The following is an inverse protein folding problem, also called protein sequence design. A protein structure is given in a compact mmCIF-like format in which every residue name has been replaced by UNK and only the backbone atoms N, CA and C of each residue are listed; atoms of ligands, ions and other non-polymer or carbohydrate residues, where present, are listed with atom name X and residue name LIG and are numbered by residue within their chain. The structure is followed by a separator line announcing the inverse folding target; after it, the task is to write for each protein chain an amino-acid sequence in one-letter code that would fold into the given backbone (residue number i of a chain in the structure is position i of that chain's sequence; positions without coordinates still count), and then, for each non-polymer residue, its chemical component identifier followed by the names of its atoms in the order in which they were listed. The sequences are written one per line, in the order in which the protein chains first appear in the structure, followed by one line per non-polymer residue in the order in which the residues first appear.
data_IF_095500367702
#
_entry.id   IF_095500367702
#
_cell.length_a   1.000
_cell.length_b   1.000
_cell.length_c   1.000
_cell.angle_alpha   90.00
_cell.angle_beta   90.00
_cell.angle_gamma   90.00
#
_symmetry.space_group_name_H-M   'P 1'
#
loop_
_entity.id
_entity.type
_entity.pdbx_description
1 polymer ?
#
# COMPACT_ATOMS: atom_id res chain seq x y z
N UNK A 1 16.56 12.52 6.06
CA UNK A 1 16.09 11.15 5.73
C UNK A 1 16.13 11.20 3.88
N UNK A 2 16.98 10.38 3.00
CA UNK A 2 16.87 10.02 1.34
C UNK A 2 15.85 8.79 0.85
N UNK A 3 15.67 8.06 1.82
CA UNK A 3 14.53 7.11 1.36
C UNK A 3 13.55 6.88 2.28
N UNK A 4 12.41 7.15 2.22
CA UNK A 4 11.06 6.76 3.05
C UNK A 4 10.18 5.86 2.53
N UNK A 5 9.34 5.20 3.31
CA UNK A 5 8.58 4.22 3.53
C UNK A 5 6.95 4.73 3.82
N UNK A 6 5.98 4.82 3.57
CA UNK A 6 4.34 5.45 4.27
C UNK A 6 3.47 4.73 3.51
N UNK A 7 3.08 3.76 4.23
CA UNK A 7 1.60 3.17 4.57
C UNK A 7 0.29 3.58 4.84
N UNK A 8 -0.42 3.62 4.47
CA UNK A 8 -1.95 4.28 4.54
C UNK A 8 -2.59 3.67 4.29
N UNK A 9 -3.65 3.78 5.21
CA UNK A 9 -5.49 3.68 4.75
C UNK A 9 -6.36 4.73 4.55
N UNK A 10 -6.86 5.27 3.17
CA UNK A 10 -7.58 5.94 2.47
C UNK A 10 -9.12 4.99 2.76
N UNK A 11 -10.17 5.60 3.55
CA UNK A 11 -11.27 5.71 3.36
C UNK A 11 -12.04 7.28 3.69
N UNK A 12 -13.67 6.75 3.31
CA UNK A 12 -14.82 7.68 3.14
C UNK A 12 -16.03 7.46 3.80
N UNK A 13 -15.95 6.58 4.32
CA UNK A 13 -17.50 5.82 5.00
C UNK A 13 -16.32 4.84 6.38
N UNK A 14 -17.85 4.83 7.81
CA UNK A 14 -17.58 4.05 8.83
C UNK A 14 -18.17 2.52 8.47
N UNK A 15 -18.58 1.86 7.37
CA UNK A 15 -19.15 0.70 6.96
C UNK A 15 -17.58 0.07 6.22
N UNK A 16 -16.44 0.87 6.25
CA UNK A 16 -14.95 0.84 5.47
C UNK A 16 -15.02 -0.15 4.14
N UNK A 17 -16.49 -0.59 3.52
CA UNK A 17 -16.34 -0.91 2.53
C UNK A 17 -15.24 -0.74 1.15
N UNK A 18 -15.31 0.39 0.93
CA UNK A 18 -14.17 0.86 -0.40
C UNK A 18 -12.99 1.20 0.99
N UNK A 19 -12.33 0.48 1.64
CA UNK A 19 -10.92 0.54 2.35
C UNK A 19 -10.31 0.47 1.02
N UNK A 20 -9.21 1.01 1.40
CA UNK A 20 -7.61 1.21 0.35
C UNK A 20 -6.59 1.22 1.13
N UNK A 21 -5.56 0.14 1.13
CA UNK A 21 -4.57 0.04 1.37
C UNK A 21 -3.20 0.59 0.13
N UNK A 22 -2.41 1.47 0.85
CA UNK A 22 -1.46 2.03 -0.02
C UNK A 22 -0.09 2.39 0.61
N UNK A 23 0.70 1.51 0.14
CA UNK A 23 2.32 1.58 0.39
C UNK A 23 3.12 2.34 -0.27
N UNK A 24 4.04 3.37 -0.24
CA UNK A 24 4.34 4.20 -1.21
C UNK A 24 5.45 4.42 -0.62
N UNK A 25 6.53 4.34 -1.86
CA UNK A 25 8.34 4.43 -1.59
C UNK A 25 8.96 5.89 -1.79
N UNK A 26 9.69 6.51 -1.78
CA UNK A 26 9.82 7.53 -1.71
C UNK A 26 11.59 7.85 -1.41
N UNK A 27 12.12 8.07 -2.59
CA UNK A 27 13.68 8.58 -2.71
C UNK A 27 13.86 10.39 -2.99
N UNK A 28 14.56 10.53 -1.85
CA UNK A 28 14.79 12.22 -1.96
C UNK A 28 13.28 13.06 -2.40
N UNK A 29 12.20 12.71 -1.43
CA UNK A 29 11.22 13.25 -1.29
C UNK A 29 10.40 13.21 -2.52
N UNK A 30 10.69 12.27 -3.88
CA UNK A 30 10.23 11.98 -4.91
C UNK A 30 9.59 10.55 -5.01
N UNK A 31 8.46 10.31 -4.66
CA UNK A 31 7.62 9.38 -4.85
C UNK A 31 7.92 8.44 -5.99
N UNK A 32 8.59 7.12 -6.01
CA UNK A 32 9.29 6.14 -7.05
C UNK A 32 8.51 5.12 -7.57
N UNK A 33 7.99 4.41 -6.33
CA UNK A 33 6.94 3.19 -6.30
C UNK A 33 5.85 3.24 -5.33
N UNK A 34 4.95 2.91 -6.12
CA UNK A 34 3.72 2.46 -4.74
C UNK A 34 2.82 0.94 -4.87
N UNK A 35 2.44 0.11 -3.58
CA UNK A 35 1.34 -0.53 -4.11
C UNK A 35 -0.19 0.08 -3.91
N UNK A 36 -0.73 -0.42 -4.18
CA UNK A 36 -2.63 0.15 -4.12
C UNK A 36 -3.36 -1.32 -3.63
N UNK A 37 -4.10 -1.37 -2.68
CA UNK A 37 -4.83 -2.73 -3.20
C UNK A 37 -6.05 -2.33 -4.02
N UNK A 38 -6.33 -1.78 -4.49
CA UNK A 38 -7.18 -0.94 -5.74
C UNK A 38 -6.71 -1.70 -7.11
N UNK A 39 -5.16 -1.40 -7.16
CA UNK A 39 -4.63 -1.87 -8.19
C UNK A 39 -3.85 -3.38 -8.32
N UNK A 40 -3.66 -3.48 -7.09
CA UNK A 40 -3.47 -4.97 -6.36
C UNK A 40 -1.74 -5.62 -6.49
N UNK A 41 -0.66 -4.49 -6.96
CA UNK A 41 0.34 -4.49 -7.88
C UNK A 41 0.86 -3.46 -7.61
N UNK A 42 2.54 -3.45 -7.29
CA UNK A 42 2.97 -2.00 -7.47
C UNK A 42 3.11 -1.68 -9.02
N UNK A 43 3.07 0.26 -8.66
CA UNK A 43 3.43 0.71 -10.17
C UNK A 43 4.63 1.72 -9.43
N UNK A 44 5.80 1.55 -11.09
CA UNK A 44 6.41 2.48 -10.76
C UNK A 44 6.41 4.06 -11.20
N UNK A 45 7.07 4.68 -10.27
CA UNK A 45 6.62 6.59 -11.22
C UNK A 45 7.66 7.22 -11.79
N UNK A 46 9.22 6.44 -11.71
CA UNK A 46 10.44 6.90 -12.27
C UNK A 46 11.05 5.29 -12.95
N UNK A 47 12.14 5.80 -13.35
CA UNK A 47 12.75 4.72 -14.08
C UNK A 47 13.17 3.62 -13.16
N UNK A 48 13.68 4.30 -12.06
CA UNK A 48 13.98 3.20 -11.07
C UNK A 48 12.91 2.26 -10.31
N UNK A 49 12.00 2.86 -10.29
CA UNK A 49 10.62 2.35 -9.32
C UNK A 49 9.72 1.91 -10.68
N UNK A 50 9.95 1.42 -11.78
CA UNK A 50 9.53 0.73 -12.75
C UNK A 50 10.45 -0.62 -12.15
N UNK A 51 11.62 -0.52 -12.07
CA UNK A 51 12.41 -1.57 -12.90
C UNK A 51 12.16 -2.31 -11.09
N UNK A 52 12.05 -1.41 -10.09
CA UNK A 52 11.71 -1.83 -8.69
C UNK A 52 10.34 -2.88 -8.11
N UNK A 53 9.45 -2.12 -8.92
CA UNK A 53 7.72 -2.61 -9.20
C UNK A 53 8.21 -3.83 -9.64
N UNK A 54 8.61 -3.81 -11.08
CA UNK A 54 8.98 -5.67 -11.98
C UNK A 54 9.40 -6.26 -10.90
N UNK A 55 10.64 -5.78 -10.55
CA UNK A 55 11.15 -6.57 -9.27
C UNK A 55 10.26 -7.30 -8.35
N UNK A 56 9.35 -6.77 -7.53
CA UNK A 56 8.69 -6.98 -6.57
C UNK A 56 7.38 -7.56 -7.28
N UNK A 57 6.87 -7.42 -8.68
CA UNK A 57 6.00 -7.72 -9.05
C UNK A 57 6.08 -9.55 -9.39
N UNK A 58 6.81 -9.64 -9.82
CA UNK A 58 7.60 -10.73 -10.12
C UNK A 58 7.77 -11.68 -9.20
N UNK A 59 7.55 -11.64 -7.85
CA UNK A 59 7.70 -12.02 -6.82
C UNK A 59 5.91 -12.49 -6.02
N UNK A 60 5.77 -13.57 -5.97
CA UNK A 60 4.04 -14.05 -6.01
C UNK A 60 3.96 -13.73 -4.58
N UNK A 61 4.97 -14.05 -3.74
CA UNK A 61 5.03 -14.30 -2.32
C UNK A 61 5.21 -12.75 -1.74
N UNK A 62 5.43 -11.68 -2.33
CA UNK A 62 5.62 -10.25 -2.05
C UNK A 62 4.38 -9.81 -2.60
N UNK A 63 3.70 -10.11 -3.92
CA UNK A 63 2.72 -9.62 -4.10
C UNK A 63 0.85 -10.14 -3.40
N UNK A 64 1.03 -11.83 -2.61
CA UNK A 64 0.46 -12.65 -1.91
C UNK A 64 0.08 -11.39 -0.33
N UNK A 65 1.67 -11.42 -0.03
CA UNK A 65 1.70 -10.40 1.17
C UNK A 65 0.87 -9.28 0.83
N UNK A 66 1.42 -8.40 0.25
CA UNK A 66 0.96 -6.73 -0.16
C UNK A 66 -0.75 -7.02 -0.49
N UNK A 67 -1.40 -7.86 -1.03
CA UNK A 67 -2.97 -8.15 -1.48
C UNK A 67 -3.23 -8.34 -0.29
N UNK A 68 -2.57 -8.85 1.11
CA UNK A 68 -3.29 -9.20 2.45
C UNK A 68 -3.20 -7.90 3.50
N UNK A 69 -2.35 -7.08 3.20
CA UNK A 69 -2.12 -5.61 3.45
C UNK A 69 -3.53 -5.11 3.94
N UNK A 70 -4.41 -4.88 3.16
CA UNK A 70 -5.39 -4.21 2.87
C UNK A 70 -6.41 -4.72 4.72
N UNK A 71 -6.44 -6.06 4.62
CA UNK A 71 -7.26 -6.83 5.62
C UNK A 71 -6.50 -6.78 6.80
N UNK A 72 -5.13 -7.39 6.51
CA UNK A 72 -4.60 -7.14 8.04
C UNK A 72 -4.21 -6.00 8.90
N UNK A 73 -3.98 -4.72 7.96
CA UNK A 73 -3.53 -3.36 8.69
C UNK A 73 -4.75 -2.61 8.58
N UNK A 74 -5.63 -2.43 7.63
CA UNK A 74 -6.65 -1.14 7.21
C UNK A 74 -7.80 -1.85 7.75
N UNK A 75 -8.92 -2.97 7.92
CA UNK A 75 -9.84 -3.42 8.44
C UNK A 75 -9.82 -3.94 9.83
N UNK A 76 -8.64 -4.42 10.56
CA UNK A 76 -8.35 -4.93 11.49
C UNK A 76 -8.08 -3.36 12.49
N UNK A 77 -7.41 -2.80 12.04
CA UNK A 77 -7.12 -1.69 12.74
C UNK A 77 -7.84 -0.46 12.94
N UNK A 78 -8.38 -0.36 11.94
CA UNK A 78 -10.13 0.84 11.62
C UNK A 78 -11.02 0.47 12.11
N UNK A 79 -11.36 -1.27 12.27
CA UNK A 79 -12.24 -1.82 13.07
C UNK A 79 -12.29 -1.91 14.50
N UNK A 80 -11.35 -1.93 14.80
CA UNK A 80 -11.01 -1.44 16.39
C UNK A 80 -11.64 -0.28 16.71
N UNK A 81 -10.90 0.63 16.07
CA UNK A 81 -10.88 2.21 16.12
C UNK A 81 -12.56 2.25 16.35
N UNK A 82 -13.42 1.67 15.15
CA UNK A 82 -15.12 2.47 15.25
C UNK A 82 -16.05 1.78 16.36
N UNK A 83 -15.36 0.09 16.47
CA UNK A 83 -15.65 -0.65 17.74
C UNK A 83 -15.50 -0.44 19.27
N UNK A 84 -14.64 0.48 19.11
CA UNK A 84 -14.37 1.24 20.59
C UNK A 84 -15.72 1.95 20.54
N UNK A 85 -16.08 2.22 20.33
CA UNK A 85 -17.16 3.63 20.33
C UNK A 85 -18.62 3.01 20.31
#
# INVERSE_FOLDING_TARGET
FLEARVARCGFNSSELKDIEYIDSYYYNKLEYARFSSSVGKFVGFTELGVKAAEYWNNDPSILAQMRAEKERVCHHNIGIWYGAI
#
